data_IF_814079693424
#
_entry.id   IF_814079693424
#
_cell.length_a   1.000
_cell.length_b   1.000
_cell.length_c   1.000
_cell.angle_alpha   90.00
_cell.angle_beta   90.00
_cell.angle_gamma   90.00
#
_symmetry.space_group_name_H-M   'P 1'
#
loop_
_entity.id
_entity.type
_entity.pdbx_description
1 polymer ?
#
# COMPACT_ATOMS: atom_id res chain seq x y z
N UNK A 1 -14.11 -10.40 0.52
CA UNK A 1 -13.57 -9.12 -0.53
C UNK A 1 -13.61 -7.99 0.40
N UNK A 2 -12.93 -7.80 1.07
CA UNK A 2 -13.12 -6.36 1.71
C UNK A 2 -11.87 -5.47 1.44
N UNK A 3 -11.74 -5.23 0.08
CA UNK A 3 -10.44 -4.29 -0.09
C UNK A 3 -10.45 -2.86 0.53
N UNK A 4 -9.87 -2.50 1.67
CA UNK A 4 -9.87 -1.06 2.33
C UNK A 4 -9.65 -0.30 1.58
N UNK A 5 -8.78 -0.31 0.19
CA UNK A 5 -8.40 1.09 -0.55
C UNK A 5 -8.25 0.49 -1.85
N UNK A 6 -8.77 1.09 -2.83
CA UNK A 6 -8.31 1.00 -4.23
C UNK A 6 -7.92 2.35 -4.79
N UNK A 7 -6.08 2.53 -5.36
CA UNK A 7 -5.59 2.90 -5.88
C UNK A 7 -5.43 3.08 -7.13
N UNK A 8 -5.73 4.28 -7.86
CA UNK A 8 -6.00 4.25 -9.80
C UNK A 8 -4.85 5.36 -9.62
N UNK A 9 -4.30 5.51 -10.89
CA UNK A 9 -3.71 7.01 -11.25
C UNK A 9 -4.99 7.87 -11.85
N UNK A 10 -4.22 9.17 -11.18
CA UNK A 10 -5.20 10.16 -10.93
C UNK A 10 -5.81 10.44 -12.85
N UNK A 11 -4.81 10.71 -13.55
CA UNK A 11 -5.09 11.24 -14.76
C UNK A 11 -5.92 10.00 -15.44
N UNK A 12 -5.41 8.49 -15.68
CA UNK A 12 -6.13 7.78 -16.41
C UNK A 12 -7.81 7.41 -15.70
N UNK A 13 -7.60 7.89 -14.03
CA UNK A 13 -8.98 7.55 -13.24
C UNK A 13 -10.25 8.64 -13.93
N UNK A 14 -9.85 9.92 -13.99
CA UNK A 14 -10.90 11.22 -14.12
C UNK A 14 -11.15 11.37 -15.77
N UNK A 15 -10.13 10.73 -16.75
CA UNK A 15 -10.16 11.06 -18.18
C UNK A 15 -10.87 9.93 -19.13
N UNK A 16 -10.81 8.61 -17.92
CA UNK A 16 -11.10 7.49 -18.95
C UNK A 16 -12.14 6.10 -18.39
N UNK A 17 -11.81 6.54 -16.81
CA UNK A 17 -12.87 5.31 -16.03
C UNK A 17 -13.64 5.76 -15.10
N UNK A 18 -13.52 7.30 -14.29
CA UNK A 18 -14.46 7.30 -13.13
C UNK A 18 -15.67 7.35 -13.57
N UNK A 19 -16.59 7.50 -14.71
CA UNK A 19 -18.23 7.45 -15.32
C UNK A 19 -18.48 6.46 -15.13
N UNK A 20 -17.78 5.01 -16.05
CA UNK A 20 -18.21 3.92 -15.70
C UNK A 20 -18.18 3.11 -14.32
N UNK A 21 -17.13 3.55 -14.02
CA UNK A 21 -17.08 2.82 -12.02
C UNK A 21 -18.02 3.75 -11.20
N UNK A 22 -18.29 4.89 -11.39
CA UNK A 22 -19.40 5.48 -11.02
C UNK A 22 -20.82 4.81 -11.11
N UNK A 23 -21.15 4.27 -12.83
CA UNK A 23 -22.35 4.23 -12.82
C UNK A 23 -22.34 2.71 -12.45
N UNK A 24 -21.45 2.11 -12.78
CA UNK A 24 -21.62 0.40 -12.25
C UNK A 24 -21.63 0.20 -10.52
N UNK A 25 -21.45 1.18 -9.81
CA UNK A 25 -21.18 0.97 -8.55
C UNK A 25 -22.97 1.62 -8.07
N UNK A 26 -23.57 2.48 -8.74
CA UNK A 26 -24.75 3.13 -8.80
C UNK A 26 -26.01 1.60 -8.88
N UNK A 27 -25.44 0.71 -10.32
CA UNK A 27 -26.10 -0.17 -10.57
C UNK A 27 -26.17 -1.43 -9.92
N UNK A 28 -25.27 -1.90 -9.83
CA UNK A 28 -24.28 -2.59 -8.14
C UNK A 28 -25.08 -2.42 -6.54
N UNK A 29 -25.71 -1.04 -6.08
CA UNK A 29 -25.11 -0.82 -4.88
C UNK A 29 -24.49 -1.06 -4.41
N UNK A 30 -23.07 -1.06 -5.04
CA UNK A 30 -21.63 -1.06 -4.31
C UNK A 30 -21.14 -0.45 -4.63
N UNK A 31 -20.52 0.32 -3.51
CA UNK A 31 -19.14 1.41 -3.31
C UNK A 31 -18.06 0.93 -2.77
N UNK A 32 -16.96 1.28 -4.17
CA UNK A 32 -15.52 0.66 -3.71
C UNK A 32 -15.17 2.54 -3.14
N UNK A 33 -13.89 2.20 -2.15
CA UNK A 33 -13.48 3.33 -1.78
C UNK A 33 -12.27 3.37 -2.99
N UNK A 34 -11.97 4.44 -3.76
CA UNK A 34 -10.99 4.99 -5.00
C UNK A 34 -10.76 5.95 -3.75
N UNK A 35 -8.52 5.63 -4.27
CA UNK A 35 -7.62 6.47 -4.05
C UNK A 35 -7.03 7.27 -5.04
N UNK A 36 -7.27 8.23 -5.12
CA UNK A 36 -6.71 8.79 -6.73
C UNK A 36 -5.07 8.96 -6.63
N UNK A 37 -3.96 8.34 -6.95
CA UNK A 37 -2.88 8.34 -6.94
C UNK A 37 -1.96 9.14 -8.13
N UNK A 38 -0.86 10.17 -7.61
CA UNK A 38 0.33 10.98 -8.25
C UNK A 38 0.86 10.31 -8.60
N UNK A 39 1.21 10.94 -9.56
CA UNK A 39 2.52 10.75 -10.05
C UNK A 39 3.51 11.42 -9.61
N UNK A 40 3.64 12.33 -8.96
CA UNK A 40 4.83 13.68 -7.82
C UNK A 40 5.50 13.82 -9.25
N UNK A 41 5.37 14.23 -10.39
CA UNK A 41 6.29 14.26 -11.41
C UNK A 41 7.96 13.53 -11.45
N UNK A 42 7.66 11.99 -10.52
CA UNK A 42 8.71 11.28 -10.14
C UNK A 42 9.29 10.12 -11.45
N UNK A 43 10.01 10.67 -12.25
CA UNK A 43 10.21 9.58 -12.89
C UNK A 43 9.89 7.66 -13.06
N UNK A 44 9.27 7.27 -13.65
CA UNK A 44 8.55 5.39 -13.60
C UNK A 44 10.15 4.93 -12.91
N UNK A 45 11.02 5.04 -13.51
CA UNK A 45 12.27 4.93 -12.98
C UNK A 45 12.67 4.64 -11.72
N UNK A 46 12.30 5.70 -10.71
CA UNK A 46 12.62 6.62 -9.63
C UNK A 46 12.17 5.99 -8.37
N UNK A 47 10.72 6.12 -9.55
CA UNK A 47 9.53 5.44 -8.61
C UNK A 47 9.44 4.12 -8.08
N UNK A 48 9.94 2.97 -9.44
CA UNK A 48 10.01 1.47 -9.11
C UNK A 48 11.30 1.08 -8.45
N UNK A 49 12.25 2.04 -8.43
CA UNK A 49 13.41 1.61 -7.33
C UNK A 49 13.24 2.02 -5.83
N UNK A 50 12.13 2.83 -5.96
CA UNK A 50 11.08 2.62 -4.35
C UNK A 50 11.35 1.61 -3.61
N UNK A 51 10.75 0.67 -4.46
CA UNK A 51 10.32 -0.53 -3.79
C UNK A 51 11.68 -1.51 -3.40
N UNK A 52 13.07 -1.09 -3.61
CA UNK A 52 14.15 -1.58 -3.32
C UNK A 52 14.20 -1.87 -1.61
N UNK A 53 13.88 -0.56 -0.91
CA UNK A 53 14.40 -0.87 0.71
C UNK A 53 13.45 -1.67 0.92
N UNK A 54 12.30 -1.87 0.31
CA UNK A 54 10.93 -2.09 0.86
C UNK A 54 10.56 -3.93 0.75
N UNK A 55 11.48 -4.52 -0.47
CA UNK A 55 12.06 -5.75 -0.96
C UNK A 55 13.28 -5.91 0.28
N UNK A 56 14.41 -5.31 0.36
CA UNK A 56 15.52 -5.53 1.78
C UNK A 56 14.98 -5.83 2.93
N UNK A 57 13.71 -4.99 3.10
CA UNK A 57 13.50 -5.45 4.31
C UNK A 57 12.17 -6.39 4.78
N UNK A 58 12.34 -7.05 3.83
CA UNK A 58 11.00 -8.30 3.50
C UNK A 58 9.59 -8.07 4.30
N UNK A 59 9.04 -6.71 3.63
CA UNK A 59 7.89 -6.34 4.04
C UNK A 59 7.26 -6.58 2.51
N UNK A 60 7.45 -7.31 1.60
CA UNK A 60 6.32 -7.45 0.47
C UNK A 60 6.51 -8.75 0.36
N UNK A 61 5.63 -9.66 0.09
CA UNK A 61 5.79 -11.31 -0.20
C UNK A 61 4.72 -11.27 -1.20
N UNK A 62 5.70 -11.98 -2.65
CA UNK A 62 4.77 -12.81 -3.70
C UNK A 62 3.82 -13.91 -3.04
N UNK A 63 2.83 -13.81 -3.97
CA UNK A 63 1.99 -15.00 -3.88
C UNK A 63 2.54 -16.59 -4.76
N UNK A 64 3.06 -17.51 -4.20
CA UNK A 64 3.73 -18.60 -5.42
C UNK A 64 2.64 -18.79 -6.47
N UNK A 65 3.61 -18.73 -7.38
CA UNK A 65 2.08 -19.06 -8.94
C UNK A 65 1.97 -17.53 -9.17
N UNK A 66 1.77 -16.60 -8.69
CA UNK A 66 0.58 -15.50 -9.22
C UNK A 66 1.39 -14.37 -9.91
N UNK A 67 3.06 -14.64 -8.90
CA UNK A 67 3.03 -12.85 -9.34
C UNK A 67 4.96 -12.67 -10.54
N UNK A 68 4.39 -14.14 -11.31
CA UNK A 68 5.27 -14.67 -12.31
C UNK A 68 5.62 -13.22 -13.26
N UNK A 69 4.68 -12.46 -13.74
CA UNK A 69 5.23 -11.31 -14.70
C UNK A 69 5.85 -9.96 -13.83
N UNK A 70 5.58 -9.81 -12.62
CA UNK A 70 5.89 -8.68 -11.58
C UNK A 70 7.26 -9.50 -11.25
N UNK A 71 8.43 -10.29 -11.38
CA UNK A 71 9.23 -10.91 -11.03
C UNK A 71 10.18 -10.98 -11.98
N UNK A 72 9.29 -10.95 -13.29
CA UNK A 72 10.38 -11.30 -14.54
C UNK A 72 10.78 -9.56 -14.98
N UNK A 73 9.62 -8.61 -14.92
CA UNK A 73 9.78 -7.25 -14.93
C UNK A 73 10.65 -6.50 -14.10
N UNK A 74 10.73 -7.35 -12.34
CA UNK A 74 11.79 -6.51 -11.20
C UNK A 74 12.90 -7.16 -11.60
N UNK A 75 13.15 -8.58 -12.23
CA UNK A 75 14.45 -8.92 -12.46
C UNK A 75 15.08 -8.57 -13.36
N UNK A 76 14.45 -7.65 -14.46
CA UNK A 76 15.21 -7.49 -16.26
C UNK A 76 14.95 -5.84 -16.01
N UNK A 77 14.35 -5.39 -15.29
CA UNK A 77 14.45 -3.55 -14.60
C UNK A 77 15.81 -2.71 -14.65
N UNK A 78 16.46 -1.69 -15.50
CA UNK A 78 15.24 -0.88 -16.43
C UNK A 78 15.24 -1.45 -17.73
N UNK A 79 15.48 -2.37 -18.21
CA UNK A 79 16.21 -2.95 -19.71
C UNK A 79 15.39 -3.62 -20.53
N UNK A 80 14.39 -3.98 -19.42
CA UNK A 80 13.26 -5.22 -19.49
C UNK A 80 12.41 -4.52 -20.90
N UNK A 81 11.71 -4.78 -21.36
CA UNK A 81 10.21 -4.51 -22.30
C UNK A 81 9.61 -4.33 -21.79
N UNK A 82 8.74 -4.42 -20.86
CA UNK A 82 7.67 -4.03 -19.85
C UNK A 82 8.32 -3.68 -18.50
N UNK A 83 7.30 -2.78 -17.85
CA UNK A 83 7.49 -2.65 -16.31
C UNK A 83 6.24 -1.53 -16.15
N UNK A 84 5.01 -2.09 -16.02
CA UNK A 84 4.01 -1.57 -15.86
C UNK A 84 2.76 -2.51 -15.15
N UNK A 85 3.65 -3.71 -14.73
CA UNK A 85 3.36 -4.18 -13.74
C UNK A 85 4.41 -4.45 -12.18
N UNK A 86 5.68 -3.88 -12.48
CA UNK A 86 6.65 -3.36 -11.78
C UNK A 86 6.05 -1.65 -11.36
N UNK A 87 5.29 -0.95 -12.04
CA UNK A 87 5.23 0.46 -11.93
C UNK A 87 3.91 0.71 -10.79
N UNK A 88 2.74 -0.38 -11.32
CA UNK A 88 1.53 -0.58 -10.78
C UNK A 88 1.97 -0.66 -9.19
N UNK A 89 2.87 -1.91 -8.97
CA UNK A 89 3.32 -2.28 -7.59
C UNK A 89 3.55 -0.71 -7.12
N UNK A 90 4.80 -0.24 -7.66
CA UNK A 90 5.42 1.09 -7.01
C UNK A 90 4.95 2.24 -7.13
N UNK A 91 3.17 2.35 -7.18
CA UNK A 91 2.64 2.89 -6.84
C UNK A 91 1.88 2.48 -4.89
N UNK A 92 1.99 1.23 -4.87
CA UNK A 92 1.25 0.58 -3.45
C UNK A 92 1.92 1.32 -2.09
N UNK A 93 2.66 2.12 -2.48
CA UNK A 93 4.02 2.26 -1.75
C UNK A 93 3.46 4.09 -1.47
N UNK A 94 2.35 4.53 -2.32
CA UNK A 94 1.47 5.69 -1.42
C UNK A 94 0.55 5.46 -0.79
N UNK A 95 -0.04 4.19 -1.01
CA UNK A 95 -1.59 3.26 -0.13
C UNK A 95 -0.95 3.16 1.38
N UNK A 96 0.33 2.35 1.46
CA UNK A 96 1.26 1.85 2.47
C UNK A 96 1.50 2.85 3.29
N UNK A 97 1.39 4.20 3.17
CA UNK A 97 2.21 5.16 3.92
C UNK A 97 3.95 5.32 3.86
N UNK A 98 4.54 4.64 3.36
CA UNK A 98 6.17 4.74 3.14
C UNK A 98 6.34 5.46 2.37
N UNK A 99 5.83 6.41 1.45
CA UNK A 99 6.54 7.05 0.47
C UNK A 99 5.98 8.19 1.27
N UNK A 100 5.91 8.67 2.34
CA UNK A 100 6.05 10.00 3.13
C UNK A 100 6.35 10.14 4.26
N UNK A 101 8.21 10.20 3.95
CA UNK A 101 8.94 10.89 4.25
C UNK A 101 8.84 12.85 4.61
N UNK A 102 7.41 12.69 3.98
CA UNK A 102 7.12 14.33 4.35
C UNK A 102 5.74 14.91 4.05
N UNK A 103 5.25 15.93 4.97
CA UNK A 103 4.05 16.81 4.44
C UNK A 103 2.46 15.46 4.31
N UNK A 104 2.17 14.53 5.22
CA UNK A 104 0.94 15.01 5.54
C UNK A 104 0.86 15.46 6.80
N UNK A 105 -0.31 16.51 6.71
CA UNK A 105 -1.02 17.92 7.14
C UNK A 105 -0.85 16.80 8.88
N UNK A 106 -0.74 17.04 9.76
CA UNK A 106 -1.27 16.60 11.13
C UNK A 106 -0.16 16.09 12.06
N UNK A 107 0.86 16.59 13.04
CA UNK A 107 1.86 16.39 13.72
C UNK A 107 1.63 14.62 14.55
N UNK A 108 0.25 14.31 14.74
CA UNK A 108 0.11 13.31 15.81
C UNK A 108 0.06 11.53 15.59
N UNK A 109 0.97 11.17 14.14
CA UNK A 109 0.92 9.79 13.95
C UNK A 109 2.05 9.37 13.50
N UNK A 110 3.12 9.96 14.05
CA UNK A 110 4.65 9.34 14.27
C UNK A 110 4.94 8.93 15.41
N UNK A 111 4.13 7.83 15.93
CA UNK A 111 4.05 7.40 17.30
C UNK A 111 4.32 6.17 16.89
N UNK A 112 4.91 5.35 16.51
CA UNK A 112 4.74 3.76 17.04
C UNK A 112 5.10 2.90 15.86
N UNK A 113 5.71 3.10 14.50
CA UNK A 113 5.93 2.02 13.76
C UNK A 113 7.32 1.21 14.16
N UNK A 114 6.99 0.69 15.04
CA UNK A 114 8.18 -0.42 15.28
C UNK A 114 9.10 -1.31 13.96
N UNK A 115 10.41 -1.07 14.36
CA UNK A 115 10.86 -1.06 13.51
C UNK A 115 10.64 -2.67 12.67
N UNK A 116 10.62 -3.10 11.40
CA UNK A 116 10.35 -4.96 11.11
C UNK A 116 11.21 -5.50 11.67
N UNK A 117 10.83 -7.15 11.40
CA UNK A 117 11.92 -8.00 11.75
C UNK A 117 13.09 -7.83 10.93
N UNK A 118 14.32 -7.67 10.79
CA UNK A 118 15.86 -7.35 10.50
C UNK A 118 16.39 -8.71 10.93
N UNK A 119 17.60 -9.05 9.93
CA UNK A 119 18.77 -10.04 10.26
C UNK A 119 19.79 -8.92 10.38
N UNK A 120 20.85 -8.97 11.37
CA UNK A 120 21.74 -8.31 11.54
C UNK A 120 22.93 -8.41 10.95
N UNK A 121 24.08 -8.28 10.49
CA UNK A 121 25.30 -8.65 10.31
C UNK A 121 26.11 -9.33 10.45
N UNK A 122 25.56 -10.13 11.61
CA UNK A 122 26.15 -11.29 12.43
C UNK A 122 25.28 -12.32 11.93
N UNK A 123 23.77 -12.39 11.45
CA UNK A 123 22.86 -13.34 10.87
C UNK A 123 21.66 -13.56 12.04
N UNK A 124 21.72 -12.51 12.60
CA UNK A 124 20.99 -12.34 14.37
C UNK A 124 19.26 -11.86 13.78
N UNK A 125 18.44 -12.93 13.75
CA UNK A 125 17.15 -12.63 13.72
C UNK A 125 16.73 -11.46 14.67
N UNK A 126 16.53 -9.93 14.68
CA UNK A 126 15.74 -9.57 15.64
C UNK A 126 14.22 -9.47 15.70
N UNK A 127 13.37 -10.51 16.33
CA UNK A 127 11.95 -10.61 16.25
C UNK A 127 11.37 -9.32 16.96
N UNK A 128 10.16 -9.00 17.20
CA UNK A 128 9.32 -7.83 17.93
C UNK A 128 9.55 -8.42 19.41
N UNK A 129 9.51 -7.53 20.35
CA UNK A 129 9.05 -7.34 21.03
C UNK A 129 7.25 -7.58 21.09
N UNK A 130 7.26 -8.68 22.48
CA UNK A 130 5.92 -9.31 22.01
C UNK A 130 4.57 -7.98 22.21
N UNK A 131 3.67 -7.41 21.39
CA UNK A 131 2.82 -6.80 21.13
C UNK A 131 1.66 -7.27 22.12
N UNK A 132 1.08 -8.37 23.01
CA UNK A 132 0.47 -8.43 23.67
C UNK A 132 -0.16 -7.26 24.39
N UNK A 133 0.42 -6.25 24.76
CA UNK A 133 0.03 -4.88 25.64
C UNK A 133 -0.50 -3.57 24.74
N UNK A 134 -1.32 -3.65 23.75
CA UNK A 134 -1.41 -2.71 22.80
C UNK A 134 -2.95 -2.91 21.84
N UNK A 135 -3.90 -3.01 23.02
CA UNK A 135 -5.02 -2.57 22.27
C UNK A 135 -6.15 -3.29 23.44
N UNK A 136 -6.74 -2.88 24.50
CA UNK A 136 -8.12 -2.32 25.26
C UNK A 136 -8.67 -1.46 24.53
N UNK A 137 -9.55 -2.13 23.41
CA UNK A 137 -10.62 -1.92 23.00
C UNK A 137 -11.83 -0.90 23.14
N UNK A 138 -12.58 0.15 23.76
CA UNK A 138 -13.63 1.10 24.16
C UNK A 138 -14.90 -0.06 24.27
N UNK A 139 -15.56 -0.85 24.69
CA UNK A 139 -16.82 -1.68 24.62
C UNK A 139 -17.54 -0.23 24.46
N UNK A 140 -18.20 -0.14 23.73
CA UNK A 140 -19.12 1.07 22.99
C UNK A 140 -20.06 -0.34 23.24
N UNK A 141 -20.79 -0.63 24.19
CA UNK A 141 -22.19 -1.31 23.96
C UNK A 141 -23.31 -0.38 24.37
N UNK A 142 -24.37 -0.11 23.26
CA UNK A 142 -25.25 0.05 22.94
C UNK A 142 -25.81 1.53 23.84
N UNK A 143 -26.94 2.62 23.19
CA UNK A 143 -28.02 3.48 23.53
C UNK A 143 -28.90 2.60 24.15
N UNK A 144 -29.44 3.44 25.27
CA UNK A 144 -30.83 3.31 25.66
C UNK A 144 -31.64 2.29 26.88
N UNK A 145 -32.94 3.31 27.14
CA UNK A 145 -33.87 2.72 27.83
C UNK A 145 -33.94 2.58 29.35
N UNK A 146 -33.52 3.53 30.47
CA UNK A 146 -34.84 3.72 31.70
C UNK A 146 -34.36 4.15 32.78
N UNK A 147 -35.01 4.98 33.13
CA UNK A 147 -34.63 5.95 34.88
C UNK A 147 -33.53 6.91 35.25
#
# INVERSE_FOLDING_TARGET
DNYFKIGIEKTIYLQAIEGFIQDEMRRRKHFISITELQHQQTAKEIRIRGLIPVYASNSIYHIEGECTDLEEELLTFPKGLSDDVADATAYQLQLAGWAQGGILEGEEKRREIAPAPHIDQYGVMHEKPDTKKVFDYPQNKTEDWRT
#
